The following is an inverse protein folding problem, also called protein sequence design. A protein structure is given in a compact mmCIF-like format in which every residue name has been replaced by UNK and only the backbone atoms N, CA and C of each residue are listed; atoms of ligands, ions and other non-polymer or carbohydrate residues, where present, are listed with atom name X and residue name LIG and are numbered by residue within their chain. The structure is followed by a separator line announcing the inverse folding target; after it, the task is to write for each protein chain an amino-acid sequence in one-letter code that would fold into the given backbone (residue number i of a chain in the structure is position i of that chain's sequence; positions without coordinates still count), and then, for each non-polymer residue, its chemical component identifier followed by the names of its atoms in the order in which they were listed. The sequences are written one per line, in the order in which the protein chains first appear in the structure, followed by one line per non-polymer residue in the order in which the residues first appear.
data_IF_217904910898
#
_entry.id   IF_217904910898
#
_cell.length_a   1.000
_cell.length_b   1.000
_cell.length_c   1.000
_cell.angle_alpha   90.00
_cell.angle_beta   90.00
_cell.angle_gamma   90.00
#
_symmetry.space_group_name_H-M   'P 1'
#
loop_
_entity.id
_entity.type
_entity.pdbx_description
1 polymer ?
#
# COMPACT_ATOMS: atom_id res chain seq x y z
N UNK A 1 3.26 -4.95 -12.29
CA UNK A 1 2.80 -6.03 -11.70
C UNK A 1 3.57 -7.09 -11.05
N UNK A 2 5.00 -7.76 -11.86
CA UNK A 2 6.09 -7.98 -10.91
C UNK A 2 6.35 -7.71 -9.83
N UNK A 3 6.82 -6.57 -9.54
CA UNK A 3 6.64 -5.67 -7.83
C UNK A 3 6.07 -6.71 -6.66
N UNK A 4 4.31 -6.12 -7.25
CA UNK A 4 3.37 -6.41 -6.51
C UNK A 4 3.44 -8.28 -6.37
N UNK A 5 3.84 -8.96 -7.62
CA UNK A 5 3.93 -10.64 -7.15
C UNK A 5 4.94 -10.80 -6.41
N UNK A 6 6.21 -10.41 -6.32
CA UNK A 6 7.06 -10.74 -5.45
C UNK A 6 6.92 -10.22 -3.90
N UNK A 7 6.41 -9.25 -4.12
CA UNK A 7 5.90 -8.31 -2.35
C UNK A 7 4.38 -9.60 -1.84
N UNK A 8 3.56 -10.08 -2.75
CA UNK A 8 2.91 -10.66 -2.58
C UNK A 8 3.34 -12.31 -1.88
N UNK A 9 4.47 -12.96 -2.84
CA UNK A 9 4.69 -14.50 -2.27
C UNK A 9 5.51 -13.76 -0.91
N UNK A 10 7.00 -12.65 -0.83
CA UNK A 10 7.12 -12.31 0.63
C UNK A 10 6.28 -12.02 2.05
N UNK A 11 4.70 -11.89 1.40
CA UNK A 11 3.98 -11.51 2.67
C UNK A 11 3.32 -12.76 2.70
N UNK A 12 3.04 -13.99 1.77
CA UNK A 12 2.54 -15.31 1.96
C UNK A 12 3.79 -16.08 2.90
N UNK A 13 5.02 -16.04 3.14
CA UNK A 13 6.33 -16.45 3.69
C UNK A 13 6.03 -15.61 4.74
N UNK A 14 5.85 -14.61 5.27
CA UNK A 14 6.00 -13.77 6.38
C UNK A 14 4.68 -14.06 7.30
N UNK A 15 3.42 -14.46 6.20
CA UNK A 15 2.62 -15.21 7.11
C UNK A 15 2.15 -16.84 7.40
N UNK A 16 3.24 -17.38 6.44
CA UNK A 16 3.63 -18.84 7.45
C UNK A 16 4.32 -19.14 8.39
N UNK A 17 5.33 -17.88 8.33
CA UNK A 17 6.37 -17.79 9.66
C UNK A 17 5.27 -17.44 11.24
N UNK A 18 5.32 -16.14 10.89
CA UNK A 18 4.15 -15.51 11.58
C UNK A 18 3.29 -16.80 12.41
N UNK A 19 2.05 -17.12 11.55
CA UNK A 19 1.27 -18.33 11.84
C UNK A 19 1.42 -19.21 12.49
N UNK A 20 2.73 -19.68 12.62
CA UNK A 20 3.35 -20.99 13.08
C UNK A 20 3.81 -20.95 13.81
N UNK A 21 4.87 -19.46 14.40
CA UNK A 21 5.23 -19.08 15.72
C UNK A 21 4.15 -18.47 16.69
N UNK A 22 3.74 -17.44 16.28
CA UNK A 22 2.59 -17.12 17.08
C UNK A 22 1.09 -17.28 16.89
N UNK A 23 0.22 -18.01 18.17
CA UNK A 23 -0.87 -18.12 18.15
C UNK A 23 -2.11 -16.60 18.12
N UNK A 24 -2.00 -15.74 18.03
CA UNK A 24 -2.36 -14.36 17.97
C UNK A 24 -2.70 -14.67 16.54
N UNK A 25 -4.18 -13.68 16.67
CA UNK A 25 -4.54 -13.88 14.99
C UNK A 25 -5.09 -12.16 15.30
N UNK A 26 -5.09 -11.92 14.07
CA UNK A 26 -5.70 -10.23 14.28
C UNK A 26 -7.56 -10.32 14.23
N UNK A 27 -7.89 -10.00 15.36
CA UNK A 27 -9.45 -9.66 15.19
C UNK A 27 -10.13 -9.06 14.60
N UNK A 28 -11.43 -9.01 14.01
CA UNK A 28 -12.06 -7.74 13.26
C UNK A 28 -11.45 -6.34 13.97
N UNK A 29 -11.41 -6.26 14.66
CA UNK A 29 -11.64 -4.74 15.04
C UNK A 29 -10.01 -4.25 14.94
N UNK A 30 -8.86 -4.97 14.81
CA UNK A 30 -7.87 -4.96 14.19
C UNK A 30 -7.71 -4.51 12.78
N UNK A 31 -8.71 -5.64 12.24
CA UNK A 31 -8.79 -5.54 10.85
C UNK A 31 -9.50 -4.17 10.63
N UNK A 32 -10.27 -3.61 10.79
CA UNK A 32 -11.31 -2.67 10.91
C UNK A 32 -9.81 -1.14 10.91
N UNK A 33 -9.31 -1.14 12.24
CA UNK A 33 -8.30 -0.36 12.52
C UNK A 33 -7.39 0.11 11.32
N UNK A 34 -6.78 -0.94 10.75
CA UNK A 34 -5.78 -1.11 9.75
C UNK A 34 -6.51 -0.77 8.52
N UNK A 35 -8.03 -0.75 7.89
CA UNK A 35 -8.33 -0.25 6.77
C UNK A 35 -9.00 1.55 6.93
N UNK A 36 -9.09 1.48 8.20
CA UNK A 36 -9.34 2.88 8.88
C UNK A 36 -8.50 3.87 8.69
N UNK A 37 -7.25 3.40 9.14
CA UNK A 37 -5.80 4.15 8.46
C UNK A 37 -5.12 4.12 7.01
N UNK A 38 -5.61 3.02 6.21
CA UNK A 38 -5.51 3.02 4.89
C UNK A 38 -6.41 3.28 4.61
N UNK A 39 -7.41 3.83 4.67
CA UNK A 39 -8.12 4.69 4.09
C UNK A 39 -7.99 6.36 4.15
N UNK A 40 -7.84 6.76 5.93
CA UNK A 40 -7.17 8.04 5.93
C UNK A 40 -6.01 8.21 5.06
N UNK A 41 -4.85 7.20 4.60
CA UNK A 41 -3.79 7.65 4.32
C UNK A 41 -3.75 7.95 2.42
N UNK A 42 -4.77 7.09 2.27
CA UNK A 42 -5.31 7.02 0.33
C UNK A 42 -6.00 8.61 0.74
N UNK A 43 -7.12 8.67 1.32
CA UNK A 43 -7.55 10.48 1.04
C UNK A 43 -7.03 11.54 0.88
N UNK A 44 -5.86 11.70 2.35
CA UNK A 44 -4.72 12.23 2.35
C UNK A 44 -4.54 12.63 1.06
N UNK A 45 -3.61 10.97 0.81
CA UNK A 45 -2.80 11.45 -0.31
C UNK A 45 -3.21 11.70 -2.13
N UNK A 46 -4.48 10.99 -1.99
CA UNK A 46 -4.98 11.27 -3.45
C UNK A 46 -5.44 12.49 -3.47
N UNK A 47 -6.01 13.35 -2.27
CA UNK A 47 -6.21 15.09 -2.00
C UNK A 47 -5.02 15.71 -2.69
N UNK A 48 -3.90 15.41 -2.44
CA UNK A 48 -2.40 16.16 -3.00
C UNK A 48 -2.22 15.86 -4.11
N UNK A 49 -2.03 14.79 -4.59
CA UNK A 49 -2.21 14.10 -6.45
C UNK A 49 -3.05 15.22 -7.13
N UNK A 50 -4.17 15.21 -6.48
CA UNK A 50 -5.22 15.72 -7.47
C UNK A 50 -4.76 17.05 -7.28
N UNK A 51 -4.49 17.70 -6.22
CA UNK A 51 -3.86 19.32 -6.19
C UNK A 51 -2.84 19.40 -6.77
N UNK A 52 -2.07 19.00 -7.30
CA UNK A 52 -0.54 18.74 -7.93
C UNK A 52 -0.75 19.39 -8.78
N UNK A 53 0.39 20.75 -8.77
CA UNK A 53 0.09 21.67 -9.68
C UNK A 53 1.50 22.05 -10.11
N UNK A 54 2.12 21.94 -11.61
CA UNK A 54 3.38 21.91 -11.73
C UNK A 54 3.38 23.34 -12.21
N UNK A 55 2.96 24.56 -12.11
CA UNK A 55 3.08 25.93 -12.56
C UNK A 55 4.27 26.44 -12.14
N UNK A 56 5.15 27.19 -13.58
CA UNK A 56 5.89 27.55 -13.20
C UNK A 56 7.02 26.95 -13.84
N UNK A 57 6.59 25.44 -14.25
CA UNK A 57 7.93 24.66 -15.22
C UNK A 57 7.50 24.90 -16.81
N UNK A 58 8.69 25.78 -17.50
CA UNK A 58 9.08 26.57 -18.51
C UNK A 58 9.22 25.21 -19.74
N UNK A 59 10.01 24.21 -19.33
CA UNK A 59 9.77 23.14 -20.34
C UNK A 59 8.97 22.16 -20.38
N UNK A 60 9.05 21.95 -21.48
CA UNK A 60 7.29 21.11 -21.74
C UNK A 60 7.61 19.72 -21.72
N UNK A 61 8.99 19.03 -21.75
CA UNK A 61 9.33 18.13 -21.76
C UNK A 61 8.99 17.16 -20.06
N UNK A 62 10.19 18.52 -19.52
CA UNK A 62 9.79 18.25 -18.18
C UNK A 62 8.10 18.45 -17.07
N UNK A 63 7.48 19.06 -18.07
CA UNK A 63 6.17 19.30 -17.45
C UNK A 63 5.20 18.25 -17.97
N UNK A 64 5.64 17.59 -19.06
CA UNK A 64 4.83 16.47 -19.22
C UNK A 64 5.13 14.94 -18.58
N UNK A 65 6.52 14.63 -18.63
CA UNK A 65 6.87 13.73 -17.70
C UNK A 65 6.28 14.04 -16.50
N UNK A 66 6.56 14.87 -15.42
CA UNK A 66 5.83 15.12 -14.38
C UNK A 66 4.28 14.83 -14.04
N UNK A 67 3.51 15.31 -15.30
CA UNK A 67 2.08 14.78 -15.30
C UNK A 67 1.75 13.62 -15.40
N UNK A 68 2.27 13.22 -16.19
CA UNK A 68 2.43 11.40 -16.35
C UNK A 68 3.02 10.33 -15.30
N UNK A 69 4.14 10.78 -14.33
CA UNK A 69 4.15 10.09 -13.16
C UNK A 69 3.03 10.48 -12.41
N UNK A 70 2.82 11.48 -11.93
CA UNK A 70 2.19 11.91 -11.13
C UNK A 70 0.47 11.49 -11.27
N UNK A 71 0.00 11.37 -12.84
CA UNK A 71 -1.04 10.47 -12.87
C UNK A 71 -0.77 8.85 -12.88
N UNK A 72 0.38 8.76 -12.88
CA UNK A 72 0.84 6.83 -12.69
C UNK A 72 0.62 6.74 -11.15
N UNK A 73 0.90 7.24 -10.31
CA UNK A 73 0.96 7.61 -9.07
C UNK A 73 -0.47 7.58 -8.54
N UNK A 74 -1.25 7.93 -9.10
CA UNK A 74 -2.47 8.23 -8.94
C UNK A 74 -3.46 6.88 -9.18
N UNK A 75 -3.15 6.41 -10.37
CA UNK A 75 -3.85 5.20 -10.88
C UNK A 75 -3.62 3.99 -9.49
N UNK A 76 -2.18 4.30 -9.56
CA UNK A 76 -1.44 2.93 -8.46
C UNK A 76 -1.97 3.18 -7.17
N UNK A 77 -2.59 4.74 -6.66
CA UNK A 77 -3.36 4.74 -5.31
C UNK A 77 -4.59 4.44 -5.58
N UNK A 78 -5.19 4.42 -6.38
CA UNK A 78 -6.90 3.76 -6.36
C UNK A 78 -6.69 2.32 -7.03
N UNK A 79 -5.67 2.01 -7.46
CA UNK A 79 -5.48 0.18 -7.60
C UNK A 79 -5.24 -0.24 -6.21
N UNK A 80 -4.12 0.34 -5.78
CA UNK A 80 -4.02 -0.28 -4.61
C UNK A 80 -5.22 -0.18 -3.40
N UNK A 81 -6.14 0.75 -3.38
CA UNK A 81 -7.55 0.83 -2.19
C UNK A 81 -8.21 0.20 -3.12
N UNK A 82 -8.31 -0.03 -3.92
CA UNK A 82 -9.60 -0.98 -4.45
C UNK A 82 -9.18 -2.41 -3.75
N UNK A 83 -7.34 -2.90 -3.73
CA UNK A 83 -7.29 -4.20 -3.79
C UNK A 83 -7.38 -4.36 -2.04
N UNK A 84 -7.41 -3.03 -1.29
CA UNK A 84 -7.34 -2.99 0.48
C UNK A 84 -8.60 -3.13 0.07
N UNK A 85 -9.43 -2.23 0.06
CA UNK A 85 -11.09 -2.72 0.16
C UNK A 85 -11.42 -3.99 0.18
N UNK A 86 -10.89 -4.80 -1.05
CA UNK A 86 -11.29 -6.23 -1.62
C UNK A 86 -10.85 -6.97 -0.36
N UNK A 87 -9.20 -6.73 0.25
CA UNK A 87 -8.92 -7.89 1.20
C UNK A 87 -9.53 -7.54 2.72
N UNK A 88 -9.68 -6.39 2.83
CA UNK A 88 -11.18 -5.95 4.02
C UNK A 88 -12.29 -6.92 3.99
N UNK A 89 -12.96 -6.61 3.00
CA UNK A 89 -14.72 -7.43 2.52
C UNK A 89 -14.02 -9.16 2.54
N UNK A 90 -13.38 -9.01 2.46
CA UNK A 90 -13.01 -10.99 2.16
C UNK A 90 -12.52 -11.59 3.73
N UNK A 91 -11.53 -10.54 4.43
CA UNK A 91 -11.45 -11.07 5.71
C UNK A 91 -12.59 -11.12 6.69
N UNK A 92 -13.48 -10.36 6.11
CA UNK A 92 -15.14 -10.30 7.01
C UNK A 92 -15.60 -11.52 7.03
N UNK A 93 -15.39 -12.50 6.57
CA UNK A 93 -16.08 -13.38 5.58
C UNK A 93 -15.08 -14.79 6.21
N UNK A 94 -13.86 -14.26 5.59
CA UNK A 94 -13.03 -15.62 5.77
C UNK A 94 -11.99 -15.43 7.21
N UNK A 95 -12.14 -14.76 8.18
CA UNK A 95 -10.81 -14.81 9.31
C UNK A 95 -10.83 -15.46 9.86
N UNK A 96 -12.03 -16.65 10.30
CA UNK A 96 -12.12 -17.69 11.02
C UNK A 96 -11.62 -19.03 10.26
N UNK A 97 -10.81 -19.23 8.86
CA UNK A 97 -10.81 -20.22 8.55
C UNK A 97 -9.10 -19.97 8.65
N UNK A 98 -8.51 -21.20 8.89
CA UNK A 98 -7.44 -21.45 9.18
C UNK A 98 -6.90 -22.80 8.45
N UNK A 99 -5.61 -22.79 7.46
CA UNK A 99 -5.22 -23.82 6.69
C UNK A 99 -4.07 -24.57 7.00
N UNK A 100 -4.18 -25.73 7.99
CA UNK A 100 -3.37 -26.67 8.27
C UNK A 100 -2.50 -27.59 7.39
N UNK A 101 -1.35 -26.90 7.34
CA UNK A 101 -0.24 -28.62 6.18
C UNK A 101 0.27 -29.15 7.16
N UNK A 102 0.34 -30.28 6.72
CA UNK A 102 1.38 -31.19 7.19
C UNK A 102 2.88 -31.11 6.72
N UNK A 103 3.54 -30.58 7.08
CA UNK A 103 4.91 -30.76 6.59
C UNK A 103 5.99 -32.06 7.13
N UNK A 104 6.25 -32.66 6.30
CA UNK A 104 7.38 -33.78 6.68
C UNK A 104 6.69 -34.17 8.39
N UNK A 105 5.41 -35.14 8.76
CA UNK A 105 5.64 -35.54 9.64
C UNK A 105 6.09 -35.04 10.79
N UNK A 106 6.35 -33.97 11.24
CA UNK A 106 6.91 -33.51 12.61
C UNK A 106 6.49 -32.00 12.60
N UNK A 107 6.32 -31.16 11.23
CA UNK A 107 6.23 -29.63 11.50
C UNK A 107 4.80 -29.59 10.71
N UNK A 108 4.01 -28.80 11.87
CA UNK A 108 2.33 -28.08 10.60
C UNK A 108 2.73 -27.07 10.84
N UNK A 109 2.65 -26.74 9.50
CA UNK A 109 3.12 -25.12 9.01
C UNK A 109 1.24 -24.74 8.84
N UNK A 110 1.12 -23.77 9.69
CA UNK A 110 -0.18 -22.96 9.54
C UNK A 110 0.05 -21.71 8.91
N UNK A 111 -1.44 -21.75 8.13
CA UNK A 111 -1.59 -20.37 7.17
C UNK A 111 -3.08 -20.11 7.74
N UNK A 112 -2.73 -18.94 8.53
CA UNK A 112 -4.26 -17.99 8.64
C UNK A 112 -4.22 -17.11 7.56
N UNK A 113 -5.61 -16.78 6.91
CA UNK A 113 -6.29 -16.16 5.85
C UNK A 113 -6.10 -14.48 6.67
N UNK A 114 -6.64 -14.69 7.79
CA UNK A 114 -6.56 -13.39 8.89
C UNK A 114 -5.31 -12.44 9.01
N UNK A 115 -4.50 -13.38 9.06
CA UNK A 115 -2.61 -12.59 9.24
C UNK A 115 -2.29 -12.19 7.60
N UNK A 116 -3.00 -13.12 6.76
CA UNK A 116 -2.60 -12.57 5.36
C UNK A 116 -3.08 -11.32 5.06
N UNK A 117 -4.34 -11.27 5.04
CA UNK A 117 -5.13 -10.24 4.31
C UNK A 117 -4.77 -8.79 5.32
N UNK A 118 -4.78 -9.29 6.52
CA UNK A 118 -4.15 -7.85 6.98
C UNK A 118 -2.45 -7.45 6.98
N UNK A 119 -1.73 -8.35 6.72
CA UNK A 119 -0.72 -8.22 6.23
C UNK A 119 -0.69 -7.21 4.69
N UNK A 120 -1.41 -7.74 4.20
CA UNK A 120 -1.83 -7.05 2.93
C UNK A 120 -2.25 -5.52 2.85
N UNK A 121 -2.82 -5.48 3.60
CA UNK A 121 -3.93 -4.15 4.17
C UNK A 121 -2.73 -3.20 4.59
N UNK A 122 -1.88 -3.78 5.29
CA UNK A 122 -0.56 -2.74 6.34
C UNK A 122 0.21 -2.64 5.02
N UNK A 123 0.92 -3.82 4.21
CA UNK A 123 1.63 -3.32 3.00
C UNK A 123 1.23 -2.14 1.75
N UNK A 124 -0.05 -1.94 1.72
CA UNK A 124 -0.69 -1.16 0.85
C UNK A 124 -0.92 0.25 2.01
N UNK A 125 -0.83 0.00 3.28
CA UNK A 125 -1.02 1.71 3.60
C UNK A 125 0.65 1.95 3.81
N UNK A 126 1.44 1.33 3.94
CA UNK A 126 2.71 1.91 3.89
C UNK A 126 3.15 2.42 2.83
N UNK A 127 2.79 1.45 1.39
CA UNK A 127 2.53 1.73 -0.15
C UNK A 127 2.31 3.41 -0.16
N UNK A 128 1.32 3.61 1.16
CA UNK A 128 0.44 4.63 0.16
C UNK A 128 1.48 6.15 1.49
N UNK A 129 1.75 5.86 2.46
CA UNK A 129 2.67 6.74 2.99
C UNK A 129 3.91 6.64 2.15
N UNK A 130 4.90 6.30 2.07
CA UNK A 130 5.82 6.56 1.08
C UNK A 130 5.57 7.39 0.07
N UNK A 131 4.79 7.01 -0.60
CA UNK A 131 4.78 7.24 -2.03
C UNK A 131 3.90 8.92 -1.75
N UNK A 132 3.72 9.37 -0.52
CA UNK A 132 2.92 10.11 0.10
C UNK A 132 4.28 11.51 -0.13
N UNK A 133 5.12 10.62 1.03
CA UNK A 133 6.35 11.58 1.07
C UNK A 133 7.03 12.19 -0.02
N UNK A 134 7.19 11.18 -1.28
CA UNK A 134 7.70 11.58 -2.80
C UNK A 134 7.54 12.68 -3.40
N UNK A 135 5.82 12.36 -3.15
CA UNK A 135 4.69 13.70 -3.99
C UNK A 135 5.31 14.96 -3.24
N UNK A 136 4.99 14.88 -2.13
CA UNK A 136 5.89 15.99 -1.25
C UNK A 136 7.10 16.52 -1.74
N UNK A 137 7.86 15.95 -1.63
CA UNK A 137 9.06 16.38 -1.85
C UNK A 137 9.16 16.80 -3.12
N UNK A 138 8.74 16.11 -4.31
CA UNK A 138 8.76 16.35 -5.68
C UNK A 138 7.85 17.54 -6.01
N UNK A 139 7.06 18.01 -4.96
CA UNK A 139 6.48 19.14 -4.92
C UNK A 139 7.00 20.54 -4.75
N UNK A 140 7.84 20.31 -3.32
CA UNK A 140 9.22 21.24 -3.07
C UNK A 140 9.54 21.51 -3.47
N UNK A 141 10.32 20.28 -4.20
CA UNK A 141 11.77 20.64 -5.36
C UNK A 141 11.33 21.10 -6.74
N UNK A 142 9.96 21.58 -7.27
CA UNK A 142 9.84 22.19 -8.11
C UNK A 142 9.62 23.72 -7.81
N UNK A 143 8.73 23.83 -6.44
CA UNK A 143 8.99 24.75 -6.15
C UNK A 143 10.01 25.82 -5.89
N UNK A 144 11.05 24.90 -5.07
CA UNK A 144 12.18 25.81 -4.81
C UNK A 144 13.00 26.09 -6.15
N UNK A 145 13.41 24.97 -7.31
CA UNK A 145 14.14 25.16 -8.25
C UNK A 145 13.34 26.18 -9.21
N UNK A 146 11.91 26.23 -9.41
CA UNK A 146 11.39 27.49 -10.02
C UNK A 146 11.48 28.87 -9.25
N UNK A 147 11.63 28.94 -7.76
CA UNK A 147 11.40 29.92 -7.76
C UNK A 147 13.31 30.68 -7.80
N UNK A 148 14.32 29.91 -7.83
CA UNK A 148 16.02 29.68 -8.39
C UNK A 148 15.94 30.44 -9.63
N UNK A 149 15.02 30.18 -10.54
CA UNK A 149 15.24 30.52 -11.81
C UNK A 149 14.63 32.02 -12.19
N UNK A 150 13.59 32.45 -11.15
CA UNK A 150 12.78 33.63 -11.71
C UNK A 150 13.50 34.74 -11.10
N UNK A 151 14.33 34.68 -10.01
CA UNK A 151 15.46 35.55 -9.37
C UNK A 151 16.30 36.00 -10.36
#
# INVERSE_FOLDING_TARGET
MIKLLASTVTISLLTMFSSTVWSVRPDSFFASTVFTVAGIMFSIGLGLIVTFNPSGVKNINYLRAIRRNVAKVRNSFLFHFGLTTFFYIINQYIANYEFSFLLFHKVTILFSASIFLCLMMIFSSIYFIINFIELQRLNNDIFDVVNKETR
#
